data_IF_067589476554
#
_entry.id   IF_067589476554
#
_cell.length_a   1.000
_cell.length_b   1.000
_cell.length_c   1.000
_cell.angle_alpha   90.00
_cell.angle_beta   90.00
_cell.angle_gamma   90.00
#
_symmetry.space_group_name_H-M   'P 1'
#
loop_
_entity.id
_entity.type
_entity.pdbx_description
1 polymer ?
#
# COMPACT_ATOMS: atom_id res chain seq x y z
N UNK A 1 9.85 17.72 19.20
CA UNK A 1 10.69 18.36 18.55
C UNK A 1 10.78 19.49 17.92
N UNK A 2 11.95 19.89 17.86
CA UNK A 2 12.58 21.29 17.56
C UNK A 2 12.63 21.91 16.23
N UNK A 3 11.86 22.73 15.31
CA UNK A 3 11.83 23.20 14.24
C UNK A 3 13.26 22.76 13.50
N UNK A 4 14.05 23.81 14.21
CA UNK A 4 15.99 23.65 14.04
C UNK A 4 16.37 22.15 13.60
N UNK A 5 15.55 21.14 14.27
CA UNK A 5 15.80 19.65 13.96
C UNK A 5 15.15 18.54 12.82
N UNK A 6 14.12 19.52 12.59
CA UNK A 6 12.93 18.99 11.65
C UNK A 6 13.19 19.34 9.84
N UNK A 7 13.72 17.76 9.13
CA UNK A 7 13.90 18.03 7.80
C UNK A 7 12.16 18.07 7.34
N UNK A 8 12.04 19.23 7.42
CA UNK A 8 10.78 20.08 6.02
C UNK A 8 10.86 21.07 5.50
N UNK A 9 11.65 20.79 4.34
CA UNK A 9 11.88 21.70 3.10
C UNK A 9 10.52 22.65 2.55
N UNK A 10 10.53 23.52 3.45
CA UNK A 10 9.14 24.15 2.45
C UNK A 10 9.21 24.98 1.18
N UNK A 11 7.98 24.92 0.50
CA UNK A 11 8.47 26.01 -0.65
C UNK A 11 7.62 27.25 -0.91
N UNK A 12 8.31 28.41 -1.34
CA UNK A 12 7.55 29.42 -1.44
C UNK A 12 7.20 29.39 -2.44
N UNK A 13 7.06 28.55 -3.26
CA UNK A 13 6.29 28.82 -4.62
C UNK A 13 5.61 26.80 -5.28
N UNK A 14 4.42 27.05 -5.64
CA UNK A 14 4.03 25.81 -5.80
C UNK A 14 4.74 25.19 -7.61
N UNK A 15 5.22 24.05 -7.27
CA UNK A 15 6.01 22.87 -8.72
C UNK A 15 4.57 22.96 -9.86
N UNK A 16 4.68 23.26 -10.68
CA UNK A 16 3.86 23.72 -12.10
C UNK A 16 3.11 22.43 -11.96
N UNK A 17 3.73 20.58 -11.77
CA UNK A 17 3.48 19.84 -11.91
C UNK A 17 1.97 19.25 -10.61
N UNK A 18 2.08 20.44 -9.82
CA UNK A 18 1.30 19.99 -8.56
C UNK A 18 -0.72 21.23 -8.99
N UNK A 19 -0.87 20.04 -9.73
CA UNK A 19 -2.47 20.76 -10.30
C UNK A 19 -3.58 20.81 -9.32
N UNK A 20 -3.53 19.57 -8.44
CA UNK A 20 -4.86 19.91 -7.32
C UNK A 20 -4.44 20.40 -5.60
N UNK A 21 -5.17 21.38 -5.51
CA UNK A 21 -4.80 22.36 -4.07
C UNK A 21 -4.15 21.03 -3.45
N UNK A 22 -4.49 19.88 -2.79
CA UNK A 22 -4.01 19.25 -1.47
C UNK A 22 -2.21 18.52 -2.43
N UNK A 23 -2.18 18.34 -3.61
CA UNK A 23 -0.62 18.17 -3.98
C UNK A 23 0.00 19.36 -3.60
N UNK A 24 -0.41 21.01 -4.26
CA UNK A 24 0.34 21.86 -4.03
C UNK A 24 0.66 21.89 -2.39
N UNK A 25 -0.22 21.99 -1.64
CA UNK A 25 -0.15 22.28 0.03
C UNK A 25 1.09 20.93 0.46
N UNK A 26 0.87 19.95 -0.18
CA UNK A 26 1.62 19.25 0.96
C UNK A 26 3.38 19.09 0.10
N UNK A 27 3.18 19.13 -1.05
CA UNK A 27 4.89 19.82 -1.39
C UNK A 27 5.28 21.34 -0.93
N UNK A 28 4.05 22.61 -1.06
CA UNK A 28 4.86 23.22 -0.40
C UNK A 28 5.03 23.49 1.28
N UNK A 29 4.41 22.40 1.90
CA UNK A 29 4.78 22.53 3.26
C UNK A 29 5.69 21.36 4.03
N UNK A 30 6.98 20.88 2.80
CA UNK A 30 8.19 20.06 3.00
C UNK A 30 7.12 18.57 3.50
N UNK A 31 5.85 17.78 2.86
CA UNK A 31 5.63 17.11 3.34
C UNK A 31 5.68 15.45 2.01
N UNK A 32 6.28 16.05 1.06
CA UNK A 32 6.14 14.94 -0.43
C UNK A 32 7.30 15.38 -0.97
N UNK A 33 7.85 14.29 -1.44
CA UNK A 33 8.91 14.62 -3.19
C UNK A 33 8.53 13.60 -3.86
N UNK A 34 8.52 13.85 -5.33
CA UNK A 34 8.27 13.20 -6.62
C UNK A 34 9.62 12.21 -6.84
N UNK A 35 9.55 11.03 -6.72
CA UNK A 35 10.45 10.31 -7.09
C UNK A 35 10.53 10.13 -8.78
N UNK A 36 8.77 9.68 -9.38
CA UNK A 36 8.84 9.60 -10.33
C UNK A 36 7.21 9.71 -10.39
N UNK A 37 7.04 9.06 -11.51
CA UNK A 37 4.98 9.53 -12.56
C UNK A 37 4.67 8.32 -11.07
N UNK A 38 3.54 9.13 -10.37
CA UNK A 38 3.11 8.19 -9.32
C UNK A 38 3.46 8.18 -8.20
N UNK A 39 4.34 8.12 -8.30
CA UNK A 39 6.00 7.64 -6.98
C UNK A 39 6.15 8.78 -6.07
N UNK A 40 6.37 8.54 -4.58
CA UNK A 40 6.20 10.01 -3.94
C UNK A 40 7.43 9.49 -2.69
N UNK A 41 8.12 10.18 -2.47
CA UNK A 41 8.90 9.78 -0.86
C UNK A 41 7.82 10.76 0.25
N UNK A 42 7.32 10.17 0.79
CA UNK A 42 6.60 10.67 2.62
C UNK A 42 8.13 11.08 3.40
N UNK A 43 8.00 13.05 3.68
CA UNK A 43 8.77 13.49 4.42
C UNK A 43 8.31 13.33 5.55
N UNK A 44 9.31 13.99 6.74
CA UNK A 44 8.51 13.40 8.28
C UNK A 44 7.38 14.11 8.60
N UNK A 45 7.07 15.21 8.25
CA UNK A 45 5.23 15.86 8.25
C UNK A 45 4.42 14.73 7.96
N UNK A 46 4.49 14.51 6.69
CA UNK A 46 3.22 13.34 5.98
C UNK A 46 4.07 11.84 6.66
N UNK A 47 4.78 11.60 7.10
CA UNK A 47 4.87 10.29 7.61
C UNK A 47 4.62 10.09 8.97
N UNK A 48 4.47 11.40 9.92
CA UNK A 48 3.32 11.40 10.64
C UNK A 48 2.31 11.53 11.10
N UNK A 49 1.32 12.33 9.69
CA UNK A 49 0.22 12.34 9.51
C UNK A 49 -0.07 10.80 9.47
N UNK A 50 0.62 9.93 8.37
CA UNK A 50 -0.27 8.58 7.45
C UNK A 50 -0.09 7.59 9.14
N UNK A 51 1.05 7.58 9.97
CA UNK A 51 0.83 7.08 11.14
C UNK A 51 -0.34 7.27 12.22
N UNK A 52 -0.94 8.12 12.25
CA UNK A 52 -2.12 8.63 12.61
C UNK A 52 -3.22 8.19 11.99
N UNK A 53 -3.30 8.01 10.86
CA UNK A 53 -4.32 7.92 10.36
C UNK A 53 -4.33 6.05 10.07
N UNK A 54 -2.97 5.80 10.08
CA UNK A 54 -2.78 4.25 10.20
C UNK A 54 -3.51 3.64 11.68
N UNK A 55 -3.31 4.55 13.11
CA UNK A 55 -3.53 4.25 14.15
C UNK A 55 -4.55 3.84 14.56
N UNK A 56 -5.74 5.05 13.73
CA UNK A 56 -7.39 5.54 14.03
C UNK A 56 -7.76 4.26 13.10
N UNK A 57 -7.45 3.42 12.05
CA UNK A 57 -7.98 2.50 11.24
C UNK A 57 -7.37 1.22 12.10
N UNK A 58 -6.53 1.04 12.93
CA UNK A 58 -6.18 0.00 13.40
C UNK A 58 -6.79 -0.02 14.73
N UNK A 59 -7.01 1.08 15.63
CA UNK A 59 -7.89 1.18 16.42
C UNK A 59 -9.22 0.54 16.44
N UNK A 60 -9.87 1.03 15.37
CA UNK A 60 -11.43 0.93 14.63
C UNK A 60 -11.51 -0.47 14.69
N UNK A 61 -10.65 -1.17 13.59
CA UNK A 61 -10.73 -2.39 13.06
C UNK A 61 -10.33 -3.16 14.35
N UNK A 62 -9.68 -3.14 14.91
CA UNK A 62 -9.25 -4.04 16.29
C UNK A 62 -10.60 -4.29 17.05
N UNK A 63 -11.40 -2.84 17.38
CA UNK A 63 -12.53 -2.94 17.96
C UNK A 63 -14.10 -3.66 17.40
N UNK A 64 -13.59 -3.65 15.85
CA UNK A 64 -14.62 -4.20 15.41
C UNK A 64 -14.27 -6.39 15.14
N UNK A 65 -13.03 -6.17 16.15
CA UNK A 65 -12.92 -7.68 15.78
C UNK A 65 -11.52 -8.24 14.87
N UNK A 66 -11.47 -7.15 13.82
CA UNK A 66 -10.62 -7.27 13.11
C UNK A 66 -8.77 -8.01 13.12
N UNK A 67 -8.46 -9.10 12.69
CA UNK A 67 -6.69 -9.73 12.78
C UNK A 67 -5.79 -9.02 11.98
N UNK A 68 -5.23 -8.26 12.01
CA UNK A 68 -4.19 -7.30 11.41
C UNK A 68 -2.97 -8.45 10.74
N UNK A 69 -3.05 -8.63 9.44
CA UNK A 69 -1.85 -9.16 9.19
C UNK A 69 -0.61 -8.68 8.25
N UNK A 70 0.09 -9.09 7.83
CA UNK A 70 1.19 -8.05 6.93
C UNK A 70 1.37 -9.30 6.06
N UNK A 71 1.06 -9.02 4.58
CA UNK A 71 0.97 -10.04 3.46
C UNK A 71 2.23 -9.49 2.47
N UNK A 72 2.92 -10.33 1.75
CA UNK A 72 4.22 -9.50 0.58
C UNK A 72 3.07 -8.79 -0.52
N UNK A 73 4.28 -8.17 -0.81
CA UNK A 73 4.12 -7.12 -2.14
C UNK A 73 4.05 -7.86 -3.35
N UNK A 74 4.99 -8.87 -3.29
CA UNK A 74 5.46 -9.21 -4.44
C UNK A 74 4.67 -10.24 -4.46
N UNK A 75 3.28 -11.16 -4.98
CA UNK A 75 2.65 -12.16 -4.97
C UNK A 75 3.22 -12.93 -6.35
N UNK A 76 3.32 -14.56 -6.15
CA UNK A 76 3.31 -15.48 -7.24
C UNK A 76 2.27 -15.47 -8.43
N UNK A 77 2.05 -15.41 -9.70
CA UNK A 77 1.15 -15.19 -10.64
C UNK A 77 0.52 -16.83 -10.56
N UNK A 78 0.69 -18.19 -9.84
CA UNK A 78 0.26 -19.08 -9.76
C UNK A 78 -1.21 -19.06 -8.95
N UNK A 79 -1.21 -18.05 -8.31
CA UNK A 79 -2.73 -17.55 -7.25
C UNK A 79 -3.79 -16.67 -7.82
N UNK A 80 -2.67 -15.62 -9.29
CA UNK A 80 -3.65 -14.93 -10.07
C UNK A 80 -4.00 -15.77 -10.95
N UNK A 81 -3.56 -16.46 -11.46
CA UNK A 81 -3.85 -17.70 -12.60
C UNK A 81 -4.98 -18.34 -12.48
N UNK A 82 -5.12 -18.83 -11.29
CA UNK A 82 -6.00 -19.83 -10.41
C UNK A 82 -7.30 -19.38 -10.25
N UNK A 83 -7.52 -17.98 -10.06
CA UNK A 83 -8.39 -16.95 -10.03
C UNK A 83 -9.26 -16.69 -11.51
N UNK A 84 -8.18 -16.95 -12.22
CA UNK A 84 -8.60 -16.04 -14.30
C UNK A 84 -7.88 -14.23 -13.77
N UNK A 85 -7.67 -14.05 -12.73
CA UNK A 85 -7.39 -12.05 -13.23
C UNK A 85 -5.82 -12.10 -13.25
N UNK A 86 -4.96 -13.35 -13.62
CA UNK A 86 -3.94 -12.63 -14.51
C UNK A 86 -4.02 -12.03 -15.62
N UNK A 87 -5.05 -12.85 -16.51
CA UNK A 87 -4.92 -12.21 -18.31
C UNK A 87 -6.00 -11.45 -17.69
N UNK A 88 -6.86 -11.09 -17.22
CA UNK A 88 -8.24 -10.26 -17.04
C UNK A 88 -7.95 -9.13 -16.54
N UNK A 89 -6.68 -8.48 -15.40
CA UNK A 89 -6.36 -7.35 -15.22
C UNK A 89 -5.69 -6.33 -16.25
N UNK A 90 -5.38 -6.74 -17.24
CA UNK A 90 -4.74 -6.00 -18.30
C UNK A 90 -3.22 -5.06 -17.49
N UNK A 91 -2.90 -4.24 -18.17
CA UNK A 91 -1.83 -3.55 -17.84
C UNK A 91 -1.56 -2.93 -16.87
N UNK A 92 -2.43 -2.63 -16.22
CA UNK A 92 -2.18 -2.03 -14.74
C UNK A 92 -1.44 -3.08 -13.80
N UNK A 93 -1.84 -4.32 -14.38
CA UNK A 93 -0.62 -5.25 -13.41
C UNK A 93 0.52 -5.34 -13.92
N UNK A 94 1.61 -4.99 -12.74
CA UNK A 94 2.70 -4.67 -13.08
C UNK A 94 3.64 -6.00 -12.62
N UNK A 95 4.03 -6.65 -14.05
CA UNK A 95 4.56 -8.04 -13.67
C UNK A 95 6.27 -8.30 -13.88
N UNK A 96 6.90 -9.19 -13.17
CA UNK A 96 7.85 -9.24 -12.68
C UNK A 96 8.43 -10.78 -13.10
N UNK A 97 9.47 -10.99 -13.69
CA UNK A 97 10.32 -12.65 -14.00
C UNK A 97 11.70 -12.31 -12.59
N UNK A 98 11.61 -13.13 -11.56
CA UNK A 98 13.20 -13.76 -11.45
C UNK A 98 13.81 -14.19 -12.20
N UNK A 99 15.23 -14.14 -11.79
CA UNK A 99 16.25 -14.54 -12.25
C UNK A 99 16.16 -16.22 -12.78
N UNK A 100 15.27 -16.84 -12.23
CA UNK A 100 15.12 -18.34 -12.48
C UNK A 100 13.87 -18.39 -13.31
N UNK A 101 13.14 -17.41 -13.99
CA UNK A 101 12.32 -17.30 -14.84
C UNK A 101 10.95 -17.14 -14.04
N UNK A 102 11.02 -17.43 -12.84
CA UNK A 102 9.64 -17.44 -12.11
C UNK A 102 8.85 -16.01 -12.27
N UNK A 103 7.18 -16.03 -12.61
CA UNK A 103 6.43 -15.00 -13.30
C UNK A 103 5.85 -14.79 -11.37
N UNK A 104 5.91 -13.52 -11.80
CA UNK A 104 5.28 -12.42 -10.14
C UNK A 104 4.40 -11.19 -10.30
N UNK A 105 3.95 -10.90 -9.97
CA UNK A 105 3.02 -9.49 -10.24
C UNK A 105 3.52 -8.83 -8.73
N UNK A 106 3.69 -7.52 -8.57
CA UNK A 106 3.22 -6.48 -7.49
C UNK A 106 1.89 -6.48 -7.43
N UNK A 107 1.48 -6.96 -6.24
CA UNK A 107 -0.28 -7.27 -5.85
C UNK A 107 -0.34 -6.10 -5.89
N UNK A 108 -1.77 -5.63 -7.12
CA UNK A 108 -2.68 -4.04 -6.73
C UNK A 108 -3.77 -4.29 -5.55
N UNK A 109 -4.15 -5.75 -5.21
CA UNK A 109 -4.80 -6.08 -4.23
C UNK A 109 -3.93 -7.57 -3.86
N UNK A 110 -4.98 -7.77 -2.68
CA UNK A 110 -4.64 -9.65 -1.86
C UNK A 110 -5.41 -10.74 -1.85
N UNK A 111 -6.87 -10.24 -2.83
CA UNK A 111 -7.67 -11.32 -2.54
C UNK A 111 -7.48 -12.60 -2.41
N UNK A 112 -6.77 -13.20 -3.78
CA UNK A 112 -6.06 -14.60 -3.92
C UNK A 112 -4.98 -14.82 -2.73
N UNK A 113 -4.30 -13.95 -2.37
CA UNK A 113 -3.43 -14.23 -1.01
C UNK A 113 -4.07 -14.58 -0.26
N UNK A 114 -5.03 -13.89 -0.03
CA UNK A 114 -5.84 -13.90 1.90
C UNK A 114 -6.24 -15.56 1.76
N UNK A 115 -7.18 -15.62 0.18
CA UNK A 115 -7.86 -16.95 0.16
C UNK A 115 -7.01 -17.49 0.17
N UNK A 116 -5.68 -18.27 -0.21
CA UNK A 116 -4.52 -18.64 -0.54
C UNK A 116 -4.45 -18.99 0.86
N UNK A 117 -4.14 -18.25 2.08
CA UNK A 117 -4.11 -18.26 3.34
C UNK A 117 -4.74 -19.56 3.87
N UNK A 118 -5.89 -19.11 4.03
CA UNK A 118 -6.79 -19.35 5.09
C UNK A 118 -7.30 -20.75 4.15
N UNK A 119 -7.34 -21.33 3.15
CA UNK A 119 -7.84 -22.29 2.24
C UNK A 119 -6.93 -23.28 2.82
N UNK A 120 -6.04 -23.46 3.26
CA UNK A 120 -5.49 -25.00 3.82
C UNK A 120 -5.85 -25.08 5.68
N UNK A 121 -6.16 -24.08 6.30
CA UNK A 121 -5.59 -23.71 7.74
C UNK A 121 -7.36 -24.00 8.29
N UNK A 122 -8.32 -23.02 7.68
CA UNK A 122 -10.11 -23.23 8.00
C UNK A 122 -10.18 -24.25 7.55
N UNK A 123 -10.77 -25.28 8.16
CA UNK A 123 -11.10 -26.97 7.41
C UNK A 123 -12.65 -26.88 8.41
N UNK A 124 -13.00 -26.32 9.30
CA UNK A 124 -14.80 -26.04 9.74
C UNK A 124 -15.41 -24.99 9.79
N UNK A 125 -16.69 -25.06 10.12
CA UNK A 125 -17.59 -23.42 10.01
C UNK A 125 -17.40 -23.29 11.35
N UNK A 126 -17.24 -24.22 12.40
CA UNK A 126 -16.95 -23.49 13.76
C UNK A 126 -15.85 -22.43 13.51
N UNK A 127 -14.56 -22.39 12.86
CA UNK A 127 -13.40 -21.62 13.15
C UNK A 127 -14.04 -20.32 12.00
N UNK A 128 -15.14 -19.98 11.94
CA UNK A 128 -15.93 -18.80 11.01
C UNK A 128 -16.42 -18.40 11.96
N UNK A 129 -16.88 -16.80 11.86
CA UNK A 129 -16.70 -16.23 10.97
C UNK A 129 -14.88 -15.90 11.46
N UNK A 130 -13.86 -15.70 10.76
CA UNK A 130 -12.87 -14.87 10.63
C UNK A 130 -12.67 -13.34 10.11
N UNK A 131 -12.53 -12.23 11.03
CA UNK A 131 -12.23 -10.77 10.55
C UNK A 131 -10.88 -10.30 11.24
#
# INVERSE_FOLDING_TARGET
MRASNLYAPTLRNTPAEAEVVSHQLMYRAGMIRKSAGGMYTFLPLAWRTIRKIEQIIREEMDAAGGQEICMPILQPAEFWQESGRWGAYGEEMMRIKDRHGREFCLGPTHEEMITALVRDEVRSYKQLPLM
#
